data_IF_626825886470
#
_entry.id   IF_626825886470
#
_cell.length_a   1.000
_cell.length_b   1.000
_cell.length_c   1.000
_cell.angle_alpha   90.00
_cell.angle_beta   90.00
_cell.angle_gamma   90.00
#
_symmetry.space_group_name_H-M   'P 1'
#
loop_
_entity.id
_entity.type
_entity.pdbx_description
1 polymer ?
#
# COMPACT_ATOMS: atom_id res chain seq x y z
N UNK A 1 20.38 -5.59 -9.36
CA UNK A 1 19.05 -5.79 -8.24
C UNK A 1 19.45 -4.46 -7.34
N UNK A 2 19.22 -3.24 -6.72
CA UNK A 2 20.08 -2.19 -5.79
C UNK A 2 20.14 -3.43 -4.56
N UNK A 3 21.39 -2.76 -4.15
CA UNK A 3 22.19 -3.01 -2.54
C UNK A 3 21.11 -2.61 -1.75
N UNK A 4 20.69 -3.22 -0.85
CA UNK A 4 19.67 -2.57 0.61
C UNK A 4 20.66 -1.31 1.36
N UNK A 5 22.39 -1.11 1.12
CA UNK A 5 23.02 -0.04 1.07
C UNK A 5 22.49 1.50 0.57
N UNK A 6 21.92 1.44 -0.58
CA UNK A 6 22.06 2.42 -2.02
C UNK A 6 20.28 2.94 -1.36
N UNK A 7 19.54 2.42 -0.80
CA UNK A 7 18.21 3.02 -0.10
C UNK A 7 18.69 4.27 0.36
N UNK A 8 18.00 5.42 0.23
CA UNK A 8 18.03 6.89 0.56
C UNK A 8 18.45 6.60 2.75
N UNK A 9 18.34 7.47 3.20
CA UNK A 9 18.43 8.13 4.55
C UNK A 9 17.33 8.06 5.34
N UNK A 10 17.16 7.71 6.13
CA UNK A 10 15.15 7.91 6.30
C UNK A 10 15.55 9.19 7.49
N UNK A 11 14.44 10.43 7.64
CA UNK A 11 14.94 11.52 8.35
C UNK A 11 12.93 11.65 8.95
N UNK A 12 13.11 11.78 10.31
CA UNK A 12 12.16 11.62 11.17
C UNK A 12 11.24 12.63 10.84
N UNK A 13 10.17 12.68 10.47
CA UNK A 13 8.99 14.30 10.46
C UNK A 13 8.24 14.10 11.16
N UNK A 14 7.84 15.34 11.57
CA UNK A 14 6.49 15.78 13.22
C UNK A 14 5.52 15.77 11.92
N UNK A 15 4.43 15.29 11.67
CA UNK A 15 3.29 16.34 10.96
C UNK A 15 2.25 15.28 11.46
N UNK A 16 1.20 16.06 11.37
CA UNK A 16 -0.52 15.64 11.82
C UNK A 16 -0.42 14.77 13.17
N UNK A 17 0.28 15.35 14.10
CA UNK A 17 0.67 14.65 15.24
C UNK A 17 1.31 13.43 15.79
N UNK A 18 1.82 13.04 14.65
CA UNK A 18 2.98 11.90 14.45
C UNK A 18 4.04 12.20 13.82
N UNK A 19 5.46 11.20 14.28
CA UNK A 19 6.36 11.05 13.58
C UNK A 19 6.03 10.44 12.50
N UNK A 20 6.69 10.45 11.24
CA UNK A 20 6.87 9.60 9.88
C UNK A 20 8.33 9.48 9.65
N UNK A 21 8.75 8.37 9.56
CA UNK A 21 10.47 7.90 8.66
C UNK A 21 9.82 7.87 7.10
N UNK A 22 10.36 9.19 6.76
CA UNK A 22 10.62 9.47 5.77
C UNK A 22 11.79 9.34 4.84
N UNK A 23 12.08 8.63 3.82
CA UNK A 23 12.65 8.40 2.35
C UNK A 23 13.06 9.52 1.53
N UNK A 24 13.85 10.28 1.13
CA UNK A 24 13.95 11.26 -0.10
C UNK A 24 14.85 11.05 -0.93
N UNK A 25 14.61 11.39 -2.09
CA UNK A 25 15.79 11.17 -3.68
C UNK A 25 15.22 12.48 -4.49
N UNK A 26 16.04 13.14 -4.79
CA UNK A 26 16.21 14.00 -6.22
C UNK A 26 15.53 15.38 -5.35
N UNK A 27 15.77 16.00 -4.09
CA UNK A 27 15.50 16.33 -3.14
C UNK A 27 15.34 18.31 -4.65
N UNK A 28 16.68 18.04 -4.96
CA UNK A 28 17.25 18.77 -5.68
C UNK A 28 16.09 19.47 -7.01
N UNK A 29 15.08 18.62 -7.26
CA UNK A 29 13.87 18.40 -8.30
C UNK A 29 12.51 19.21 -7.82
N UNK A 30 13.43 20.10 -6.95
CA UNK A 30 11.99 20.89 -5.94
C UNK A 30 11.00 21.10 -7.20
N UNK A 31 9.61 21.17 -6.66
CA UNK A 31 8.28 21.76 -8.02
C UNK A 31 7.32 20.58 -8.49
N UNK A 32 8.56 19.59 -8.40
CA UNK A 32 7.71 17.92 -8.87
C UNK A 32 7.69 17.10 -8.15
N UNK A 33 6.85 17.44 -7.02
CA UNK A 33 6.95 16.36 -5.69
C UNK A 33 5.86 14.80 -6.41
N UNK A 34 6.38 13.60 -5.88
CA UNK A 34 5.98 12.39 -6.13
C UNK A 34 6.02 11.65 -4.95
N UNK A 35 4.45 11.05 -4.32
CA UNK A 35 4.77 10.65 -3.07
C UNK A 35 4.38 9.18 -3.26
N UNK A 36 5.01 7.99 -2.59
CA UNK A 36 5.55 6.76 -2.99
C UNK A 36 4.31 6.04 -1.38
N UNK A 37 3.56 5.51 -1.45
CA UNK A 37 2.07 4.98 -0.41
C UNK A 37 2.73 3.14 -0.51
N UNK A 38 2.80 2.51 0.07
CA UNK A 38 3.87 1.16 0.15
C UNK A 38 2.62 0.49 0.65
N UNK A 39 2.20 -0.93 0.37
CA UNK A 39 1.04 -1.59 1.19
C UNK A 39 1.00 -2.49 2.14
N UNK A 40 0.52 -3.66 2.53
CA UNK A 40 0.76 -4.38 3.41
C UNK A 40 0.92 -5.80 3.16
N UNK A 41 1.96 -6.85 3.34
CA UNK A 41 2.21 -6.30 4.86
C UNK A 41 4.06 -5.46 4.12
N UNK A 42 4.05 -4.23 3.69
CA UNK A 42 5.25 -3.60 3.68
C UNK A 42 5.83 -2.91 4.22
N UNK A 43 7.01 -1.77 3.56
CA UNK A 43 7.30 -0.72 4.24
C UNK A 43 7.44 0.35 2.95
N UNK A 44 8.29 1.32 3.32
CA UNK A 44 9.53 2.67 2.00
C UNK A 44 9.93 1.87 1.24
N UNK A 45 10.79 0.18 2.02
CA UNK A 45 11.46 -0.32 0.84
C UNK A 45 11.41 -1.38 0.45
N UNK A 46 9.80 -1.23 -0.19
CA UNK A 46 9.25 -1.69 -1.35
C UNK A 46 9.77 -0.94 -2.71
N UNK A 47 9.67 0.57 -2.52
CA UNK A 47 9.86 1.56 -3.53
C UNK A 47 11.46 1.42 -4.03
N UNK A 48 12.10 0.43 -3.15
CA UNK A 48 13.84 0.47 -3.69
C UNK A 48 14.26 0.82 -5.68
N UNK A 49 12.97 0.26 -6.17
CA UNK A 49 13.03 0.42 -7.77
C UNK A 49 12.80 1.16 -8.47
N UNK A 50 11.87 2.07 -7.81
CA UNK A 50 11.06 2.85 -8.45
C UNK A 50 11.91 4.63 -8.06
N UNK A 51 12.27 4.46 -6.92
CA UNK A 51 12.97 5.87 -6.15
C UNK A 51 14.21 6.27 -6.78
N UNK A 52 14.84 5.52 -7.29
CA UNK A 52 16.12 5.62 -8.35
C UNK A 52 15.48 6.34 -9.97
N UNK A 53 14.77 5.53 -10.20
CA UNK A 53 14.39 5.92 -11.31
C UNK A 53 13.29 7.31 -11.78
N UNK A 54 12.61 7.45 -10.70
CA UNK A 54 11.63 8.72 -10.26
C UNK A 54 12.32 9.90 -10.38
N UNK A 55 13.76 9.98 -9.59
CA UNK A 55 14.48 10.46 -8.89
C UNK A 55 15.36 11.73 -10.42
N UNK A 56 15.79 10.41 -10.91
CA UNK A 56 16.81 10.44 -12.33
C UNK A 56 15.67 10.76 -13.27
N UNK A 57 14.35 10.91 -13.19
CA UNK A 57 13.53 11.59 -14.53
C UNK A 57 12.90 13.04 -13.78
N UNK A 58 13.41 13.25 -12.69
CA UNK A 58 13.59 14.84 -11.71
C UNK A 58 12.33 15.12 -11.22
N UNK A 59 11.68 14.00 -10.18
CA UNK A 59 10.92 14.46 -9.18
C UNK A 59 11.74 14.29 -7.98
N UNK A 60 11.12 15.22 -6.92
CA UNK A 60 11.01 14.72 -5.86
C UNK A 60 10.20 13.92 -4.79
N UNK A 61 11.27 12.64 -4.76
CA UNK A 61 10.24 11.57 -4.31
C UNK A 61 10.20 11.16 -2.72
N UNK A 62 9.39 11.08 -2.43
CA UNK A 62 9.17 11.06 -0.87
C UNK A 62 8.38 9.67 -0.89
N UNK A 63 8.96 9.20 0.32
CA UNK A 63 8.29 7.49 0.66
C UNK A 63 8.17 7.89 1.76
N UNK A 64 6.85 7.83 2.59
CA UNK A 64 7.11 7.88 4.14
C UNK A 64 6.79 6.21 4.23
N UNK A 65 7.56 5.64 5.50
CA UNK A 65 7.15 4.48 6.27
C UNK A 65 5.56 5.25 6.81
N UNK A 66 4.64 4.90 6.41
CA UNK A 66 3.23 5.06 6.78
C UNK A 66 2.99 5.04 8.12
N UNK A 67 1.73 5.31 8.93
CA UNK A 67 1.64 5.25 10.52
C UNK A 67 1.44 4.03 10.51
N UNK A 68 2.20 3.23 12.17
CA UNK A 68 2.29 1.81 12.64
C UNK A 68 3.07 0.88 11.13
N UNK A 69 4.43 1.43 10.75
CA UNK A 69 5.61 0.71 10.20
C UNK A 69 6.90 1.78 10.45
N UNK A 70 7.64 0.49 10.28
CA UNK A 70 9.35 1.33 10.71
C UNK A 70 8.88 1.62 11.56
N UNK A 71 9.84 3.06 11.93
CA UNK A 71 10.26 3.85 12.72
C UNK A 71 9.47 4.96 12.74
N UNK A 72 8.25 4.94 12.00
CA UNK A 72 7.22 5.59 12.23
C UNK A 72 6.26 5.55 13.62
N UNK A 73 5.08 6.40 14.05
CA UNK A 73 4.91 6.31 15.08
C UNK A 73 3.28 5.26 15.28
N UNK A 74 3.55 4.80 16.20
CA UNK A 74 2.25 3.78 16.09
C UNK A 74 1.17 4.26 17.45
N UNK A 75 0.69 4.67 17.04
CA UNK A 75 -0.82 5.17 17.98
C UNK A 75 -1.56 3.80 18.61
N UNK A 76 -1.96 3.78 20.13
CA UNK A 76 -2.60 2.72 20.44
C UNK A 76 -3.96 2.68 20.09
N UNK A 77 -4.77 3.64 19.57
CA UNK A 77 -6.16 3.27 18.99
C UNK A 77 -6.39 2.76 17.66
N UNK A 78 -6.93 1.71 17.19
CA UNK A 78 -7.46 1.40 16.24
C UNK A 78 -8.02 2.53 15.34
N UNK A 79 -8.53 3.57 15.97
CA UNK A 79 -9.53 4.64 15.29
C UNK A 79 -8.38 5.46 14.61
N UNK A 80 -7.06 5.94 15.07
CA UNK A 80 -6.15 6.48 14.85
C UNK A 80 -5.56 5.93 13.43
N UNK A 81 -5.84 4.67 13.00
CA UNK A 81 -5.83 4.23 11.76
C UNK A 81 -6.60 4.19 10.27
N UNK A 82 -7.55 5.18 10.54
CA UNK A 82 -8.81 5.26 9.51
C UNK A 82 -8.53 6.14 8.62
N UNK A 83 -8.87 6.48 7.55
CA UNK A 83 -8.53 6.96 6.16
C UNK A 83 -8.45 8.66 6.17
N UNK A 84 -9.04 9.25 7.30
CA UNK A 84 -8.95 11.00 7.49
C UNK A 84 -7.33 11.17 8.18
N UNK A 85 -7.22 9.85 8.78
CA UNK A 85 -5.32 9.89 9.80
C UNK A 85 -4.95 10.10 8.74
N UNK A 86 -4.48 8.68 8.12
CA UNK A 86 -3.90 7.92 6.69
C UNK A 86 -3.52 9.13 5.60
N UNK A 87 -4.75 9.51 5.04
CA UNK A 87 -4.84 10.36 4.16
C UNK A 87 -4.31 11.63 4.79
N UNK A 88 -4.43 12.23 6.37
CA UNK A 88 -4.04 13.95 6.58
C UNK A 88 -2.56 13.70 6.67
N UNK A 89 -2.05 12.67 7.29
CA UNK A 89 -0.36 12.33 7.40
C UNK A 89 -0.02 12.89 6.00
N UNK A 90 -0.12 11.99 4.93
CA UNK A 90 0.52 12.28 3.50
C UNK A 90 0.12 14.00 2.89
N UNK A 91 -1.11 14.59 3.42
CA UNK A 91 -1.85 16.11 3.55
C UNK A 91 -0.47 17.11 4.23
N UNK A 92 -0.61 16.48 5.67
CA UNK A 92 0.60 17.76 6.34
C UNK A 92 2.34 16.91 5.97
N UNK A 93 2.29 16.34 5.62
CA UNK A 93 3.85 15.91 4.54
C UNK A 93 4.07 16.89 3.67
N UNK A 94 2.80 17.17 2.46
CA UNK A 94 3.31 17.89 1.85
C UNK A 94 3.34 19.68 2.23
N UNK A 95 2.52 19.45 3.47
CA UNK A 95 2.48 20.99 3.71
C UNK A 95 4.06 21.19 4.69
N UNK A 96 4.63 19.91 5.22
CA UNK A 96 6.21 20.36 5.85
C UNK A 96 7.33 20.95 4.90
N UNK A 97 7.07 19.99 3.32
CA UNK A 97 7.76 20.07 2.48
C UNK A 97 7.57 21.65 1.65
N UNK A 98 6.42 22.45 1.83
CA UNK A 98 5.89 23.43 1.52
C UNK A 98 4.98 23.23 -0.55
N UNK A 99 4.52 22.35 -0.35
CA UNK A 99 3.60 21.65 -1.45
C UNK A 99 2.55 22.05 -1.73
N UNK A 100 1.93 22.72 -2.50
CA UNK A 100 0.60 22.67 -3.08
C UNK A 100 0.06 21.59 -2.89
N UNK A 101 0.47 20.28 -4.08
CA UNK A 101 -0.35 19.07 -4.70
C UNK A 101 0.92 18.28 -4.47
N UNK A 102 0.69 17.23 -5.08
CA UNK A 102 1.70 15.88 -5.76
C UNK A 102 0.98 15.02 -6.54
N UNK A 103 1.89 14.35 -7.34
CA UNK A 103 1.58 13.43 -7.49
C UNK A 103 1.43 12.11 -6.61
N UNK A 104 0.42 11.18 -6.44
CA UNK A 104 0.52 9.85 -5.41
C UNK A 104 0.55 8.74 -5.99
N UNK A 105 1.59 7.87 -5.48
CA UNK A 105 1.26 6.11 -6.12
C UNK A 105 1.45 4.82 -4.91
N UNK A 106 0.57 4.31 -4.90
CA UNK A 106 0.17 3.48 -3.99
C UNK A 106 0.25 1.89 -4.69
N UNK A 107 0.91 1.09 -3.59
CA UNK A 107 0.23 -0.16 -4.15
C UNK A 107 -0.61 -0.66 -2.81
N UNK A 108 -1.32 -1.64 -2.97
CA UNK A 108 -2.19 -2.53 -2.14
C UNK A 108 -2.52 -1.50 -1.14
N UNK A 109 -2.88 -1.92 -0.19
CA UNK A 109 -3.16 -0.63 1.15
C UNK A 109 -2.43 0.82 0.81
N UNK A 110 -1.33 0.90 0.00
CA UNK A 110 -1.09 2.27 -0.54
C UNK A 110 -1.98 2.99 -1.43
N UNK A 111 -2.68 2.12 -2.45
CA UNK A 111 -3.27 2.18 -3.39
C UNK A 111 -4.68 3.09 -2.88
N UNK A 112 -5.20 1.99 -1.74
CA UNK A 112 -6.38 2.68 -0.78
C UNK A 112 -6.52 3.73 -0.04
N UNK A 113 -5.24 3.82 0.46
CA UNK A 113 -4.98 5.16 0.83
C UNK A 113 -5.06 6.47 0.43
N UNK A 114 -4.38 6.43 -1.06
CA UNK A 114 -4.30 7.36 -2.70
C UNK A 114 -5.76 7.74 -2.82
N UNK A 115 -6.24 6.49 -3.05
CA UNK A 115 -7.67 6.85 -3.27
C UNK A 115 -8.46 7.59 -2.44
N UNK A 116 -8.58 7.10 -1.29
CA UNK A 116 -9.17 8.19 0.23
C UNK A 116 -8.44 9.27 0.08
N UNK A 117 -7.18 9.34 0.06
CA UNK A 117 -6.51 11.07 -0.17
C UNK A 117 -7.53 11.81 -1.07
N UNK A 118 -7.54 11.43 -2.31
CA UNK A 118 -8.00 12.10 -3.77
C UNK A 118 -9.54 12.58 -3.53
N UNK A 119 -10.20 11.14 -2.89
CA UNK A 119 -11.71 11.53 -2.33
C UNK A 119 -11.83 12.59 -1.22
N UNK A 120 -10.97 12.43 -0.61
CA UNK A 120 -10.78 13.49 0.68
C UNK A 120 -10.27 14.90 0.59
N UNK A 121 -9.38 14.70 -0.27
CA UNK A 121 -8.30 16.56 -0.18
C UNK A 121 -8.02 16.46 -1.78
N UNK A 122 -8.87 16.39 -2.46
CA UNK A 122 -8.87 16.54 -4.31
C UNK A 122 -7.88 17.50 -4.78
N UNK A 123 -8.17 18.78 -3.74
CA UNK A 123 -7.12 19.88 -4.48
C UNK A 123 -5.58 19.58 -4.27
N UNK A 124 -5.74 18.10 -3.00
CA UNK A 124 -3.88 18.26 -3.01
C UNK A 124 -3.35 16.88 -3.73
N UNK A 125 -4.09 16.72 -4.57
CA UNK A 125 -3.72 15.46 -5.19
C UNK A 125 -3.67 15.82 -7.13
N UNK A 126 -2.31 16.00 -7.47
CA UNK A 126 -2.76 16.43 -9.13
C UNK A 126 -2.42 15.10 -10.16
N UNK A 127 -2.19 14.09 -9.85
CA UNK A 127 -2.33 13.01 -10.29
C UNK A 127 -2.20 11.85 -9.52
N UNK A 128 -3.24 10.42 -9.35
CA UNK A 128 -2.77 9.33 -8.47
C UNK A 128 -2.46 8.09 -9.56
N UNK A 129 -1.80 7.70 -8.96
CA UNK A 129 -1.21 6.13 -9.96
C UNK A 129 -1.40 4.63 -8.77
N UNK A 130 -2.26 4.03 -9.19
CA UNK A 130 -2.47 2.83 -8.52
C UNK A 130 -2.17 1.33 -9.15
N UNK A 131 -1.68 0.62 -8.50
CA UNK A 131 -0.85 -0.80 -8.53
C UNK A 131 -1.68 -1.80 -7.61
N UNK A 132 -2.51 -2.84 -8.19
CA UNK A 132 -2.87 -3.60 -7.88
C UNK A 132 -4.61 -3.63 -7.02
N UNK A 133 -4.33 -2.25 -6.70
CA UNK A 133 -5.65 -2.31 -5.97
C UNK A 133 -6.27 -1.40 -6.75
N UNK A 134 -7.81 -1.60 -7.31
CA UNK A 134 -8.88 -0.73 -8.13
C UNK A 134 -9.02 0.12 -7.17
N UNK A 135 -9.86 1.37 -7.69
CA UNK A 135 -10.96 2.27 -7.23
C UNK A 135 -11.78 1.08 -7.01
N UNK A 136 -12.33 1.10 -5.72
CA UNK A 136 -13.55 0.62 -5.65
C UNK A 136 -14.68 1.42 -4.98
N UNK A 137 -15.96 1.98 -5.63
CA UNK A 137 -16.93 2.83 -5.00
C UNK A 137 -17.73 1.87 -3.94
N UNK A 138 -17.83 2.65 -2.74
CA UNK A 138 -18.56 2.27 -1.91
C UNK A 138 -19.95 1.27 -2.66
N UNK A 139 -19.99 0.39 -1.46
CA UNK A 139 -21.45 -0.50 -1.83
C UNK A 139 -22.69 0.25 -0.32
N UNK A 140 -23.69 -0.55 -0.06
CA UNK A 140 -24.66 -0.22 0.70
C UNK A 140 -24.35 0.08 2.05
N UNK A 141 -23.53 -0.76 2.27
CA UNK A 141 -23.11 -1.19 3.75
C UNK A 141 -21.77 -1.49 3.89
N UNK A 142 -21.85 -1.69 5.08
CA UNK A 142 -20.12 -1.34 5.67
C UNK A 142 -19.26 -3.25 4.94
N UNK A 143 -17.81 -2.97 5.15
CA UNK A 143 -17.63 -3.95 4.36
C UNK A 143 -17.27 -4.90 5.23
N UNK A 144 -17.25 -5.09 6.23
CA UNK A 144 -16.53 -6.19 7.14
C UNK A 144 -18.00 -7.26 7.16
N UNK A 145 -19.05 -7.03 7.19
CA UNK A 145 -20.70 -7.65 7.59
C UNK A 145 -20.72 -8.33 5.83
N UNK A 146 -20.19 -7.49 5.03
CA UNK A 146 -20.44 -8.00 3.28
C UNK A 146 -19.26 -9.47 3.21
N UNK A 147 -18.46 -9.01 3.51
CA UNK A 147 -17.10 -9.83 3.13
C UNK A 147 -17.33 -11.35 4.08
N UNK A 148 -18.15 -11.30 5.66
CA UNK A 148 -17.82 -12.47 6.57
C UNK A 148 -19.55 -12.75 5.50
N UNK A 149 -20.48 -12.52 4.74
CA UNK A 149 -21.57 -12.80 4.31
C UNK A 149 -21.08 -13.72 3.04
N UNK A 150 -20.06 -12.69 2.41
CA UNK A 150 -19.48 -13.58 1.20
C UNK A 150 -18.47 -14.63 1.17
N UNK A 151 -17.63 -14.90 2.18
CA UNK A 151 -16.53 -15.12 2.05
C UNK A 151 -16.00 -16.21 2.99
N UNK A 152 -16.99 -15.33 4.24
CA UNK A 152 -16.93 -16.53 5.78
C UNK A 152 -15.99 -15.67 7.00
N UNK A 153 -16.28 -16.39 8.04
CA UNK A 153 -15.76 -15.99 9.50
C UNK A 153 -14.09 -15.97 9.28
N UNK A 154 -13.37 -16.67 8.47
CA UNK A 154 -12.01 -17.10 8.42
C UNK A 154 -11.91 -15.78 7.24
N UNK A 155 -12.18 -15.67 6.72
CA UNK A 155 -11.63 -15.08 5.48
C UNK A 155 -10.88 -13.50 6.44
N UNK A 156 -9.41 -13.41 6.04
CA UNK A 156 -8.55 -12.87 7.19
C UNK A 156 -9.16 -11.19 7.10
N UNK A 157 -9.39 -10.93 6.41
CA UNK A 157 -10.05 -9.72 6.67
C UNK A 157 -11.22 -9.03 7.87
N UNK A 158 -11.97 -10.37 7.78
CA UNK A 158 -12.86 -10.28 8.85
C UNK A 158 -12.55 -10.60 9.67
N UNK A 159 -11.65 -12.07 9.93
CA UNK A 159 -10.71 -12.40 10.95
C UNK A 159 -10.45 -11.47 11.95
N UNK A 160 -9.31 -10.31 11.03
CA UNK A 160 -8.82 -8.92 11.61
C UNK A 160 -9.74 -8.56 12.39
N UNK A 161 -11.02 -8.28 11.63
CA UNK A 161 -12.43 -7.68 13.15
C UNK A 161 -12.76 -8.20 14.09
N UNK A 162 -12.78 -9.30 13.30
CA UNK A 162 -13.69 -10.31 14.64
C UNK A 162 -12.84 -10.73 15.99
N UNK A 163 -11.64 -11.19 15.26
CA UNK A 163 -10.86 -11.99 16.44
C UNK A 163 -9.52 -11.11 16.57
N UNK A 164 -9.16 -9.97 17.14
CA UNK A 164 -8.59 -9.00 17.46
C UNK A 164 -7.29 -9.71 18.38
N UNK A 165 -5.83 -9.17 17.72
CA UNK A 165 -4.88 -9.67 19.00
C UNK A 165 -4.77 -11.45 18.19
N UNK A 166 -5.39 -12.07 17.50
CA UNK A 166 -5.26 -13.58 17.46
C UNK A 166 -4.43 -13.74 16.09
N UNK A 167 -4.75 -13.37 14.95
CA UNK A 167 -3.46 -13.33 13.91
C UNK A 167 -2.32 -12.44 14.37
N UNK A 168 -2.23 -11.57 14.66
CA UNK A 168 -1.55 -10.55 15.47
C UNK A 168 -0.30 -11.25 16.26
N UNK A 169 -0.66 -12.07 17.08
CA UNK A 169 0.43 -12.42 17.85
C UNK A 169 1.16 -14.17 16.93
N UNK A 170 0.20 -14.80 15.92
CA UNK A 170 0.51 -15.51 15.31
C UNK A 170 1.91 -14.89 14.43
N UNK A 171 1.56 -13.71 13.63
CA UNK A 171 2.10 -13.23 12.79
C UNK A 171 3.77 -12.72 13.40
N UNK A 172 3.81 -12.43 14.29
CA UNK A 172 4.70 -11.82 14.98
C UNK A 172 5.45 -12.81 15.40
N UNK A 173 4.83 -13.82 16.44
CA UNK A 173 5.85 -15.43 16.56
C UNK A 173 6.52 -15.73 15.28
N UNK A 174 5.63 -15.81 13.99
CA UNK A 174 6.55 -16.05 12.99
C UNK A 174 6.77 -14.72 12.30
N UNK A 175 7.50 -14.13 12.25
CA UNK A 175 7.91 -12.56 11.37
C UNK A 175 8.28 -12.93 10.34
N UNK A 176 9.47 -13.87 10.34
CA UNK A 176 10.35 -14.21 9.11
C UNK A 176 9.86 -15.49 8.33
N UNK A 177 8.96 -16.52 8.85
CA UNK A 177 8.29 -17.24 8.26
C UNK A 177 7.25 -16.91 7.75
N UNK A 178 5.87 -15.98 8.15
CA UNK A 178 4.80 -15.12 6.91
C UNK A 178 5.30 -14.49 5.92
N UNK A 179 6.71 -13.49 6.17
CA UNK A 179 7.52 -12.77 4.93
C UNK A 179 7.60 -13.44 3.81
N UNK A 180 8.09 -14.41 4.37
CA UNK A 180 8.73 -15.50 3.22
C UNK A 180 8.26 -16.00 2.71
N UNK A 181 6.72 -16.55 3.22
CA UNK A 181 5.61 -16.87 2.33
C UNK A 181 4.68 -15.99 1.94
N UNK A 182 4.63 -15.17 2.10
CA UNK A 182 4.17 -13.55 1.72
C UNK A 182 4.64 -13.21 0.23
N UNK A 183 5.95 -12.82 0.19
CA UNK A 183 6.58 -12.58 -0.58
C UNK A 183 6.96 -13.74 -1.74
N UNK A 184 5.80 -14.42 -2.49
CA UNK A 184 5.75 -15.08 -3.37
C UNK A 184 5.22 -14.84 -5.12
N UNK A 185 5.83 -15.53 -6.17
CA UNK A 185 5.41 -14.51 -7.15
C UNK A 185 3.98 -16.31 -7.31
N UNK A 186 2.50 -15.31 -7.40
CA UNK A 186 1.80 -16.04 -7.35
C UNK A 186 1.54 -17.48 -7.87
N UNK A 187 1.28 -18.37 -7.22
CA UNK A 187 0.76 -19.51 -8.39
C UNK A 187 -0.52 -19.29 -7.26
N UNK A 188 -1.47 -19.39 -7.75
CA UNK A 188 -2.70 -19.92 -7.38
C UNK A 188 -2.52 -21.08 -6.47
N UNK A 189 -2.92 -21.50 -5.31
CA UNK A 189 -2.91 -22.73 -4.50
C UNK A 189 -3.67 -23.43 -5.38
N UNK A 190 -3.04 -24.72 -5.60
CA UNK A 190 -4.18 -25.89 -6.19
C UNK A 190 -5.49 -26.18 -5.68
N UNK A 191 -5.63 -26.28 -4.83
CA UNK A 191 -7.13 -25.83 -3.50
C UNK A 191 -7.14 -25.16 -2.06
N UNK A 192 -8.22 -24.40 -2.39
CA UNK A 192 -8.33 -23.43 -1.00
C UNK A 192 -8.34 -24.17 0.52
N UNK A 193 -7.38 -23.75 1.24
CA UNK A 193 -7.05 -23.94 2.47
C UNK A 193 -7.92 -24.09 3.65
N UNK A 194 -8.40 -24.45 4.11
CA UNK A 194 -9.27 -23.83 5.25
C UNK A 194 -8.63 -22.86 6.26
N UNK A 195 -9.44 -22.04 6.97
CA UNK A 195 -8.66 -21.30 7.85
C UNK A 195 -8.47 -19.79 7.20
N UNK A 196 -7.81 -19.01 8.42
CA UNK A 196 -7.18 -17.68 7.86
C UNK A 196 -6.12 -18.19 7.34
N UNK A 197 -5.87 -17.60 5.53
CA UNK A 197 -4.95 -17.60 4.52
C UNK A 197 -3.76 -16.81 5.62
N UNK A 198 -3.56 -16.10 6.12
CA UNK A 198 -2.70 -14.89 6.47
C UNK A 198 -1.87 -16.17 7.65
N UNK A 199 -2.32 -16.56 8.76
CA UNK A 199 -1.94 -17.68 10.00
C UNK A 199 -1.40 -18.64 9.16
N UNK A 200 -2.58 -19.20 8.19
CA UNK A 200 -1.75 -20.49 7.12
C UNK A 200 -0.32 -19.99 7.03
N UNK A 201 -0.30 -18.67 6.31
CA UNK A 201 1.41 -18.29 5.86
C UNK A 201 2.34 -18.36 6.70
N UNK A 202 1.92 -18.00 7.62
CA UNK A 202 2.62 -18.03 8.83
C UNK A 202 3.27 -19.32 9.15
N UNK A 203 2.12 -19.94 9.60
CA UNK A 203 2.64 -21.36 9.96
C UNK A 203 2.98 -22.05 8.93
N UNK A 204 3.22 -22.04 7.86
CA UNK A 204 3.64 -22.80 6.60
C UNK A 204 4.92 -23.13 6.40
N UNK A 205 5.75 -24.05 6.98
CA UNK A 205 6.81 -24.27 7.12
C UNK A 205 7.48 -24.90 5.22
N UNK A 206 7.34 -24.55 3.94
CA UNK A 206 7.42 -24.99 3.16
C UNK A 206 6.97 -24.03 2.15
N UNK A 207 7.67 -22.47 1.31
CA UNK A 207 6.89 -21.55 1.02
C UNK A 207 6.31 -22.48 -0.24
N UNK A 208 5.47 -21.78 -1.34
CA UNK A 208 5.20 -21.83 -2.68
C UNK A 208 4.89 -21.07 -3.75
N UNK A 209 5.79 -21.40 -4.66
CA UNK A 209 5.85 -20.44 -5.67
C UNK A 209 7.59 -20.09 -5.25
N UNK A 210 8.10 -18.92 -6.41
CA UNK A 210 9.70 -18.86 -6.94
C UNK A 210 9.20 -16.77 -6.09
N UNK A 211 10.74 -16.49 -5.22
CA UNK A 211 10.65 -15.92 -4.26
C UNK A 211 10.33 -14.78 -5.19
N UNK A 212 9.99 -13.20 -4.39
CA UNK A 212 9.68 -12.44 -5.38
C UNK A 212 11.10 -11.20 -4.92
N UNK A 213 11.90 -11.52 -3.91
CA UNK A 213 13.01 -10.67 -3.83
C UNK A 213 14.15 -11.77 -3.17
N UNK A 214 15.47 -11.52 -2.78
CA UNK A 214 16.68 -12.03 -2.26
C UNK A 214 16.53 -11.84 -0.89
N UNK A 215 17.38 -12.78 -0.62
CA UNK A 215 17.58 -13.06 1.25
C UNK A 215 17.60 -11.57 1.63
N UNK A 216 18.70 -11.24 1.20
CA UNK A 216 19.23 -9.77 1.80
C UNK A 216 17.82 -8.85 1.57
N UNK A 217 17.13 -8.68 0.58
CA UNK A 217 15.94 -8.07 0.26
C UNK A 217 15.30 -8.77 1.64
N UNK A 218 14.38 -9.68 1.95
CA UNK A 218 13.53 -9.99 2.82
C UNK A 218 13.66 -9.60 4.02
N UNK A 219 15.42 -9.69 4.52
CA UNK A 219 16.12 -9.47 6.05
C UNK A 219 15.57 -7.97 6.17
N UNK A 220 15.50 -7.11 5.14
CA UNK A 220 15.06 -5.61 5.12
C UNK A 220 13.71 -5.38 6.24
N UNK A 221 12.76 -6.33 5.51
CA UNK A 221 11.14 -6.17 5.98
C UNK A 221 11.13 -7.36 7.27
N UNK A 222 11.81 -7.71 7.29
CA UNK A 222 11.86 -8.76 8.48
C UNK A 222 11.88 -8.04 9.92
N UNK A 223 12.79 -7.27 9.38
CA UNK A 223 13.71 -6.22 10.36
C UNK A 223 12.92 -5.43 11.11
N UNK A 224 11.93 -4.85 9.66
CA UNK A 224 11.11 -3.65 10.12
C UNK A 224 9.85 -4.19 11.09
N UNK A 225 9.33 -5.42 10.62
CA UNK A 225 8.28 -6.01 11.21
C UNK A 225 8.51 -6.67 12.49
N UNK A 226 9.79 -7.17 12.84
CA UNK A 226 10.29 -7.31 14.36
C UNK A 226 10.06 -6.39 14.87
N UNK A 227 10.49 -4.86 14.27
CA UNK A 227 10.31 -4.20 15.33
C UNK A 227 9.08 -3.36 15.58
N UNK A 228 8.32 -3.09 14.35
CA UNK A 228 6.75 -2.84 14.35
C UNK A 228 6.28 -3.23 14.90
N UNK A 229 6.21 -4.63 14.88
CA UNK A 229 5.03 -5.82 15.34
C UNK A 229 3.94 -5.85 14.19
N UNK A 230 2.94 -6.43 14.06
CA UNK A 230 1.88 -6.49 13.22
C UNK A 230 0.81 -5.68 13.70
N UNK A 231 0.25 -5.77 14.81
CA UNK A 231 -1.01 -4.88 15.67
C UNK A 231 -1.35 -3.64 14.72
N UNK A 232 -0.16 -2.53 14.66
CA UNK A 232 -0.03 -1.45 13.96
C UNK A 232 -0.85 -1.09 12.44
N UNK A 233 0.13 -2.25 12.06
CA UNK A 233 -0.33 -2.31 10.32
C UNK A 233 -1.72 -2.95 10.19
N UNK A 234 -2.27 -4.25 10.99
CA UNK A 234 -3.61 -5.08 10.65
C UNK A 234 -4.77 -3.90 11.45
N UNK A 235 -4.04 -2.79 12.30
CA UNK A 235 -5.51 -2.04 12.77
C UNK A 235 -6.52 -1.01 11.07
N UNK A 236 -5.33 -1.03 10.43
CA UNK A 236 -5.79 -0.22 9.09
C UNK A 236 -7.05 -1.58 8.86
N UNK A 237 -6.46 -2.57 8.82
CA UNK A 237 -7.80 -3.37 8.15
C UNK A 237 -9.12 -3.57 9.37
N UNK A 238 -9.13 -3.02 10.44
CA UNK A 238 -10.45 -2.78 11.41
C UNK A 238 -10.54 -1.56 11.47
N UNK A 239 -10.29 -0.66 10.39
CA UNK A 239 -11.18 0.52 10.35
C UNK A 239 -11.91 0.25 8.84
N UNK A 240 -12.03 -1.08 8.36
CA UNK A 240 -13.06 -1.15 6.99
C UNK A 240 -14.31 -0.51 7.17
N UNK A 241 -15.32 -0.72 8.27
CA UNK A 241 -16.33 -0.20 8.35
C UNK A 241 -16.47 1.15 8.70
N UNK A 242 -15.43 1.68 9.49
CA UNK A 242 -15.46 2.48 10.05
C UNK A 242 -15.10 3.87 8.87
N UNK A 243 -14.17 3.56 7.62
CA UNK A 243 -13.77 4.13 6.26
C UNK A 243 -14.59 3.89 5.64
N UNK A 244 -15.50 3.07 5.36
CA UNK A 244 -16.99 3.50 4.75
C UNK A 244 -18.14 4.14 5.46
N UNK A 245 -18.17 4.50 6.69
CA UNK A 245 -18.52 5.44 7.25
C UNK A 245 -18.53 6.81 7.05
N UNK A 246 -16.81 7.36 7.25
CA UNK A 246 -16.52 8.16 6.92
C UNK A 246 -16.75 9.07 5.51
N UNK A 247 -16.45 7.89 4.27
CA UNK A 247 -16.67 8.21 2.92
C UNK A 247 -17.86 8.20 2.48
N UNK A 248 -18.64 7.69 3.24
CA UNK A 248 -20.28 7.20 2.37
C UNK A 248 -21.23 8.65 2.48
N UNK A 249 -20.95 10.08 2.50
CA UNK A 249 -21.07 11.38 2.00
C UNK A 249 -20.50 12.09 1.16
N UNK A 250 -19.33 11.17 0.90
CA UNK A 250 -17.80 11.76 0.20
C UNK A 250 -18.61 11.91 -1.47
N UNK A 251 -18.54 12.85 -2.21
CA UNK A 251 -18.84 12.42 -3.72
C UNK A 251 -17.94 11.27 -4.13
N UNK A 252 -18.28 9.90 -4.72
CA UNK A 252 -17.32 9.05 -5.16
C UNK A 252 -16.43 9.40 -6.64
N UNK A 253 -16.55 10.55 -7.17
CA UNK A 253 -16.28 11.02 -8.51
C UNK A 253 -14.69 10.99 -8.24
N UNK A 254 -13.81 11.10 -9.07
CA UNK A 254 -12.21 11.10 -9.06
C UNK A 254 -11.89 11.84 -10.37
N UNK A 255 -11.52 12.91 -10.64
CA UNK A 255 -11.58 13.56 -11.92
C UNK A 255 -10.00 13.71 -12.40
N UNK A 256 -9.22 13.67 -11.27
CA UNK A 256 -8.02 13.62 -11.45
C UNK A 256 -7.38 13.12 -12.50
N UNK A 257 -6.63 12.93 -13.50
CA UNK A 257 -5.67 11.62 -14.33
C UNK A 257 -4.75 10.71 -13.48
N UNK A 258 -5.56 9.70 -13.76
CA UNK A 258 -5.23 8.37 -13.11
C UNK A 258 -5.20 7.66 -14.10
N UNK A 259 -3.69 6.55 -13.51
CA UNK A 259 -2.96 5.22 -14.05
C UNK A 259 -3.34 4.40 -13.25
N UNK A 260 -4.07 3.04 -13.44
CA UNK A 260 -3.96 2.03 -12.82
C UNK A 260 -3.39 1.16 -13.47
N UNK A 261 -2.19 -0.06 -12.64
CA UNK A 261 -1.54 -0.86 -13.10
C UNK A 261 -1.91 -2.13 -12.51
N UNK A 262 -2.24 -3.36 -13.25
CA UNK A 262 -2.96 -4.48 -12.74
C UNK A 262 -1.85 -5.51 -12.93
N UNK A 263 -1.39 -6.37 -11.88
CA UNK A 263 -0.96 -7.92 -12.16
C UNK A 263 -2.01 -8.50 -13.17
N UNK A 264 -1.64 -9.60 -14.07
CA UNK A 264 -2.54 -10.61 -15.21
C UNK A 264 -2.85 -11.79 -13.93
N UNK A 265 -2.00 -11.72 -13.20
CA UNK A 265 -2.02 -13.20 -12.32
C UNK A 265 -2.56 -12.66 -10.54
N UNK A 266 -2.50 -11.15 -10.44
CA UNK A 266 -2.90 -10.81 -9.43
C UNK A 266 -4.46 -11.33 -8.53
N UNK A 267 -4.48 -11.68 -7.39
CA UNK A 267 -5.70 -12.04 -6.49
C UNK A 267 -6.21 -11.20 -6.82
N UNK A 268 -6.04 -9.98 -6.26
CA UNK A 268 -6.93 -8.55 -6.61
C UNK A 268 -8.02 -8.48 -7.48
N UNK A 269 -9.18 -8.81 -7.44
CA UNK A 269 -10.06 -8.51 -8.31
C UNK A 269 -10.36 -7.40 -9.36
N UNK A 270 -9.96 -7.03 -10.52
CA UNK A 270 -10.19 -6.03 -11.34
C UNK A 270 -11.35 -4.88 -11.25
N UNK A 271 -11.71 -4.00 -11.12
CA UNK A 271 -12.77 -3.27 -10.98
C UNK A 271 -13.34 -2.73 -12.52
N UNK A 272 -14.44 -3.60 -13.50
CA UNK A 272 -14.58 -3.09 -14.67
C UNK A 272 -15.51 -2.15 -14.64
N UNK A 273 -15.58 -1.68 -13.76
CA UNK A 273 -16.50 -0.03 -13.28
C UNK A 273 -16.25 0.75 -13.44
N UNK A 274 -14.64 0.85 -13.09
CA UNK A 274 -14.19 1.93 -12.30
C UNK A 274 -13.95 2.65 -13.01
N UNK A 275 -13.70 2.96 -14.52
CA UNK A 275 -13.90 4.61 -15.40
C UNK A 275 -16.04 5.05 -15.41
N UNK A 276 -16.52 4.60 -13.97
CA UNK A 276 -17.87 5.17 -13.72
C UNK A 276 -17.31 6.13 -12.36
N UNK A 277 -16.77 6.01 -12.11
CA UNK A 277 -16.50 6.81 -10.83
C UNK A 277 -14.69 7.90 -11.28
N UNK A 278 -13.66 6.97 -12.32
CA UNK A 278 -12.36 7.18 -12.72
C UNK A 278 -12.94 7.71 -13.96
N UNK A 279 -13.62 8.90 -14.85
CA UNK A 279 -12.93 8.74 -15.80
C UNK A 279 -12.25 8.84 -16.49
N UNK A 280 -10.79 9.45 -15.95
CA UNK A 280 -9.75 9.63 -16.79
C UNK A 280 -8.81 8.55 -16.39
N UNK A 281 -9.33 7.74 -15.98
CA UNK A 281 -8.43 6.34 -15.90
C UNK A 281 -7.59 5.77 -16.95
N UNK A 282 -5.96 5.42 -17.15
CA UNK A 282 -5.63 4.85 -18.19
C UNK A 282 -5.44 3.40 -17.50
N UNK A 283 -5.04 2.53 -18.11
CA UNK A 283 -4.82 0.90 -17.48
C UNK A 283 -3.63 0.49 -18.56
N UNK A 284 -2.39 -0.25 -17.25
CA UNK A 284 -1.92 -1.31 -17.73
C UNK A 284 -1.79 -2.66 -17.32
N UNK A 285 -1.62 -3.54 -17.96
CA UNK A 285 -1.46 -4.78 -17.01
C UNK A 285 0.27 -5.17 -17.41
N UNK A 286 0.50 -5.74 -16.44
CA UNK A 286 1.93 -6.62 -16.16
C UNK A 286 1.84 -7.89 -15.83
N UNK A 287 2.38 -8.80 -17.09
CA UNK A 287 2.48 -10.69 -16.53
C UNK A 287 3.25 -10.79 -15.36
N UNK A 288 2.74 -10.45 -14.42
CA UNK A 288 3.18 -10.26 -12.78
C UNK A 288 1.60 -10.82 -11.68
N UNK A 289 2.02 -10.99 -10.36
CA UNK A 289 1.17 -11.37 -9.55
C UNK A 289 1.09 -10.17 -8.82
N UNK A 290 0.62 -10.14 -7.64
CA UNK A 290 0.19 -8.82 -6.60
C UNK A 290 1.31 -8.18 -6.24
N UNK A 291 2.56 -8.41 -6.26
CA UNK A 291 3.90 -7.48 -5.70
C UNK A 291 4.30 -6.86 -7.53
N UNK A 292 3.79 -5.77 -7.95
CA UNK A 292 3.66 -5.38 -9.27
C UNK A 292 5.16 -4.76 -9.33
N UNK A 293 5.51 -3.56 -8.52
CA UNK A 293 6.70 -3.05 -8.39
C UNK A 293 7.99 -3.14 -8.21
N UNK A 294 7.75 -4.90 -7.46
CA UNK A 294 8.99 -5.87 -6.93
C UNK A 294 9.10 -7.11 -8.07
N UNK A 295 8.10 -7.69 -8.88
CA UNK A 295 7.78 -8.47 -9.55
C UNK A 295 8.27 -8.14 -11.27
N UNK A 296 7.89 -6.87 -11.59
CA UNK A 296 8.18 -5.98 -12.96
C UNK A 296 9.11 -4.79 -12.51
N UNK A 297 10.03 -4.36 -11.92
CA UNK A 297 10.90 -3.01 -11.52
C UNK A 297 10.66 -2.31 -12.99
N UNK A 298 11.23 -2.65 -14.50
CA UNK A 298 11.54 -2.28 -15.10
C UNK A 298 10.30 -1.78 -15.35
N UNK A 299 9.65 -2.58 -15.90
CA UNK A 299 8.09 -2.22 -16.84
C UNK A 299 7.16 -1.68 -16.13
N UNK A 300 7.05 -2.02 -14.23
CA UNK A 300 6.43 -0.99 -13.76
C UNK A 300 7.06 0.90 -14.11
N UNK A 301 8.45 0.90 -13.91
CA UNK A 301 9.08 2.56 -14.14
C UNK A 301 8.96 2.83 -15.41
N UNK A 302 9.09 2.00 -16.40
CA UNK A 302 8.46 2.31 -17.69
C UNK A 302 7.28 2.40 -17.51
N UNK A 303 6.02 1.72 -17.24
CA UNK A 303 4.66 2.38 -17.59
C UNK A 303 4.32 4.08 -16.74
N UNK A 304 4.52 4.04 -15.67
CA UNK A 304 4.66 5.24 -14.92
C UNK A 304 5.32 6.10 -15.62
N UNK A 305 6.60 6.29 -15.78
CA UNK A 305 7.15 7.50 -16.67
C UNK A 305 6.73 8.19 -18.23
N UNK A 306 6.18 6.98 -19.03
CA UNK A 306 5.97 7.00 -19.98
C UNK A 306 4.53 7.74 -19.50
N UNK A 307 3.57 7.16 -18.82
CA UNK A 307 2.18 7.89 -18.25
C UNK A 307 2.16 9.55 -17.74
N UNK A 308 3.17 10.02 -16.94
CA UNK A 308 3.86 11.33 -16.24
C UNK A 308 4.12 12.07 -17.94
N UNK A 309 4.99 11.63 -18.59
CA UNK A 309 5.18 12.28 -20.04
C UNK A 309 3.93 12.69 -20.59
N UNK A 310 3.52 12.21 -20.20
CA UNK A 310 1.86 12.27 -21.18
C UNK A 310 0.87 13.26 -20.83
N UNK A 311 0.76 13.54 -19.25
CA UNK A 311 0.16 14.38 -18.67
C UNK A 311 0.74 15.46 -18.48
#
# INVERSE_FOLDING_TARGET
MPNPSEFPEPTLISVNGVELEVFEAGQENAGRPIVLCHGWPEHAFAWRHQVPALAEAGYHVIVPNQRGYGNSSRPGAVADYDIEHLSGDLVALLDYYGYEDATFVGEDWGASVVWGLTLLHPNRVNKVIALSLPYQELGDQPWVELLEEALGDDFYMVHFNRKPGVADAVLEENTFQFLRNTYRKNKPPAEPQPGNAMVNLAEAEIPVGDPVMGDSELAVFVSAFEESGFTPSINWYRNLDRNWHLLSDVDPLIVQPALMIYGDRDLVARNDRMAEFVPNVEVVALDCGHWISQEKPEETNQAILKWLQQQ
#
